data_IF_446151761084
#
_entry.id   IF_446151761084
#
_cell.length_a   1.000
_cell.length_b   1.000
_cell.length_c   1.000
_cell.angle_alpha   90.00
_cell.angle_beta   90.00
_cell.angle_gamma   90.00
#
_symmetry.space_group_name_H-M   'P 1'
#
loop_
_entity.id
_entity.type
_entity.pdbx_description
1 polymer ?
#
# COMPACT_ATOMS: atom_id res chain seq x y z
N UNK A 1 8.55 10.97 -3.37
CA UNK A 1 9.57 10.27 -2.94
C UNK A 1 8.59 8.74 -3.14
N UNK A 2 9.67 7.53 -3.64
CA UNK A 2 9.07 6.37 -3.82
C UNK A 2 9.45 5.24 -3.51
N UNK A 3 8.34 4.64 -2.46
CA UNK A 3 8.40 3.69 -1.33
C UNK A 3 8.07 2.44 -2.31
N UNK A 4 8.42 1.48 -1.71
CA UNK A 4 8.27 -0.10 -2.19
C UNK A 4 8.19 -1.15 -1.07
N UNK A 5 7.18 -1.81 -0.60
CA UNK A 5 6.61 -2.40 0.56
C UNK A 5 6.21 -3.93 0.05
N UNK A 6 6.52 -4.65 0.68
CA UNK A 6 5.84 -6.11 0.30
C UNK A 6 4.72 -6.33 1.23
N UNK A 7 3.42 -7.09 0.70
CA UNK A 7 2.17 -6.97 1.51
C UNK A 7 1.47 -8.97 1.08
N UNK A 8 2.62 -9.64 1.54
CA UNK A 8 2.63 -10.96 1.62
C UNK A 8 0.24 -11.29 1.79
N UNK A 9 -0.18 -10.59 2.36
CA UNK A 9 -1.47 -11.01 3.01
C UNK A 9 -2.13 -10.56 1.78
N UNK A 10 -1.59 -10.19 0.95
CA UNK A 10 -2.63 -9.59 -0.55
C UNK A 10 -2.97 -10.46 -1.41
N UNK A 11 -3.80 -11.46 -1.22
CA UNK A 11 -4.55 -12.72 -2.27
C UNK A 11 -5.78 -12.37 -2.84
N UNK A 12 -6.10 -11.38 -3.11
CA UNK A 12 -7.49 -11.14 -4.28
C UNK A 12 -7.27 -9.61 -4.52
N UNK A 13 -7.87 -9.27 -5.39
CA UNK A 13 -8.32 -8.07 -6.33
C UNK A 13 -8.75 -7.11 -5.06
N UNK A 14 -9.54 -7.54 -4.30
CA UNK A 14 -10.10 -6.87 -2.75
C UNK A 14 -9.28 -6.08 -1.99
N UNK A 15 -8.09 -7.33 -1.97
CA UNK A 15 -7.33 -6.27 -1.62
C UNK A 15 -6.37 -5.15 -1.64
N UNK A 16 -6.14 -5.40 -2.92
CA UNK A 16 -5.51 -3.90 -4.21
C UNK A 16 -6.37 -2.91 -3.82
N UNK A 17 -7.64 -3.06 -3.87
CA UNK A 17 -8.28 -1.53 -4.02
C UNK A 17 -8.69 -0.92 -2.79
N UNK A 18 -8.79 -2.24 -1.39
CA UNK A 18 -8.86 -1.66 0.00
C UNK A 18 -7.56 -1.01 0.31
N UNK A 19 -5.87 -1.43 0.05
CA UNK A 19 -4.81 -0.60 0.11
C UNK A 19 -4.51 0.55 -0.59
N UNK A 20 -4.87 0.77 -2.13
CA UNK A 20 -4.56 2.00 -3.09
C UNK A 20 -5.44 2.88 -2.23
N UNK A 21 -6.93 2.21 -1.43
CA UNK A 21 -7.74 3.37 -0.81
C UNK A 21 -7.18 3.84 0.16
N UNK A 22 -6.29 3.23 1.61
CA UNK A 22 -6.15 3.51 2.07
C UNK A 22 -4.65 4.47 1.91
N UNK A 23 -4.57 4.07 1.24
CA UNK A 23 -3.24 4.95 0.66
C UNK A 23 -3.24 6.46 0.30
N UNK A 24 -4.51 6.40 -0.81
CA UNK A 24 -5.00 7.48 -0.78
C UNK A 24 -6.04 8.81 -0.31
N UNK A 25 -6.10 8.44 0.63
CA UNK A 25 -6.71 8.65 1.97
C UNK A 25 -5.76 9.31 2.73
N UNK A 26 -4.65 9.75 2.34
CA UNK A 26 -3.65 10.16 3.42
C UNK A 26 -3.23 10.90 2.38
N UNK A 27 -2.63 10.66 0.85
CA UNK A 27 -2.56 12.00 -0.45
C UNK A 27 -3.55 11.52 -1.38
N UNK A 28 -4.47 12.11 -1.48
CA UNK A 28 -5.09 11.83 -2.83
C UNK A 28 -4.03 11.67 -4.17
N UNK A 29 -3.50 12.53 -4.47
CA UNK A 29 -2.90 12.62 -5.64
C UNK A 29 -1.54 11.43 -5.61
N UNK A 30 -1.36 10.59 -4.45
CA UNK A 30 0.00 9.30 -4.48
C UNK A 30 -0.84 8.33 -5.32
N UNK A 31 0.17 7.99 -6.45
CA UNK A 31 0.26 6.80 -7.25
C UNK A 31 1.24 5.62 -6.69
N UNK A 32 -0.38 5.08 -6.64
CA UNK A 32 -0.25 3.70 -6.06
C UNK A 32 0.07 2.37 -7.51
N UNK A 33 1.11 1.71 -7.18
CA UNK A 33 1.37 0.65 -7.79
C UNK A 33 1.10 -1.05 -7.16
N UNK A 34 0.22 -1.75 -7.52
CA UNK A 34 0.13 -3.12 -6.81
C UNK A 34 0.63 -4.25 -7.60
N UNK A 35 1.48 -4.87 -7.48
CA UNK A 35 1.97 -6.35 -8.14
C UNK A 35 1.64 -7.68 -7.54
N UNK A 36 0.47 -7.77 -7.58
CA UNK A 36 -0.10 -9.53 -6.89
C UNK A 36 0.72 -10.42 -7.05
N UNK A 37 1.60 -10.52 -7.70
CA UNK A 37 2.33 -11.84 -8.72
C UNK A 37 3.40 -11.41 -7.50
N UNK A 38 4.19 -10.55 -7.06
CA UNK A 38 5.54 -10.52 -6.18
C UNK A 38 5.06 -10.29 -4.65
N UNK A 39 3.71 -9.98 -4.52
CA UNK A 39 3.29 -9.16 -3.17
C UNK A 39 3.47 -7.32 -2.82
N UNK A 40 3.98 -6.91 -4.15
CA UNK A 40 4.42 -5.76 -3.65
C UNK A 40 4.00 -4.55 -4.02
N UNK A 41 3.93 -3.38 -3.04
CA UNK A 41 3.29 -2.40 -3.58
C UNK A 41 3.92 -0.90 -3.43
N UNK A 42 4.02 -0.78 -4.23
CA UNK A 42 4.84 1.11 -4.84
C UNK A 42 3.83 2.07 -4.75
N UNK A 43 4.56 2.91 -4.09
CA UNK A 43 3.73 4.36 -3.38
C UNK A 43 4.95 5.12 -3.68
N UNK A 44 4.40 6.01 -4.39
CA UNK A 44 4.65 7.55 -4.74
C UNK A 44 3.99 8.41 -4.52
N UNK A 45 4.40 9.22 -3.81
CA UNK A 45 4.06 10.09 -2.78
C UNK A 45 4.32 10.98 -1.64
N UNK A 46 3.65 11.66 -1.54
CA UNK A 46 4.01 12.44 0.04
C UNK A 46 4.21 11.88 1.10
N UNK A 47 3.35 11.23 1.33
CA UNK A 47 3.48 10.24 2.83
C UNK A 47 4.68 9.47 2.97
N UNK A 48 4.78 9.48 4.57
CA UNK A 48 6.46 8.67 4.90
C UNK A 48 5.92 7.20 4.80
N UNK A 49 7.43 6.47 4.86
CA UNK A 49 7.18 4.73 4.87
C UNK A 49 5.89 4.46 6.48
N UNK A 50 6.42 5.21 7.42
CA UNK A 50 5.40 4.44 8.72
C UNK A 50 3.97 5.05 8.41
N UNK A 51 3.72 5.70 7.86
CA UNK A 51 2.26 6.22 7.53
C UNK A 51 1.66 5.65 6.56
N UNK A 52 2.37 4.89 5.39
CA UNK A 52 1.77 4.25 4.52
C UNK A 52 1.50 2.89 5.11
N UNK A 53 2.70 2.52 5.74
CA UNK A 53 2.49 1.19 6.70
C UNK A 53 1.17 0.85 7.53
N UNK A 54 1.04 2.32 8.51
CA UNK A 54 0.02 1.86 9.71
C UNK A 54 -1.33 1.98 8.72
N UNK A 55 -1.13 2.85 7.04
CA UNK A 55 -2.90 2.31 6.49
C UNK A 55 -2.94 1.36 5.89
N UNK A 56 -1.60 0.95 5.69
CA UNK A 56 -2.15 -1.02 5.20
C UNK A 56 -2.62 -1.84 6.50
N UNK A 57 -1.75 -1.64 7.35
CA UNK A 57 -1.85 -2.78 8.69
C UNK A 57 -3.36 -2.18 9.00
N UNK A 58 -4.09 -0.44 9.41
CA UNK A 58 -5.20 -0.74 9.31
C UNK A 58 -6.27 -0.99 8.65
N UNK A 59 -5.97 -1.42 7.26
CA UNK A 59 -6.44 -1.76 6.36
C UNK A 59 -6.97 -3.34 6.31
N UNK A 60 -6.35 -3.73 7.53
CA UNK A 60 -6.03 -5.08 8.30
C UNK A 60 -5.23 -6.18 7.34
N UNK A 61 -3.89 -5.37 6.71
CA UNK A 61 -2.80 -6.25 6.01
C UNK A 61 -1.52 -6.27 6.73
N UNK A 62 -0.53 -7.24 6.58
CA UNK A 62 0.08 -7.17 7.21
C UNK A 62 1.69 -6.44 5.77
N UNK A 63 2.38 -5.72 6.47
CA UNK A 63 3.23 -5.25 5.42
C UNK A 63 4.67 -5.91 6.13
N UNK A 64 5.91 -6.41 5.28
CA UNK A 64 7.12 -6.61 5.17
C UNK A 64 8.21 -5.45 4.53
N UNK A 65 9.18 -4.74 5.72
CA UNK A 65 9.88 -4.03 5.12
C UNK A 65 9.71 -2.71 5.98
#
# INVERSE_FOLDING_TARGET
MSLELKVPSMVCNGCVDTVTKAIKGLDSDAKVEIDLSTKTVKVDGKPTDDSIKEAITSAGHTVEG
#
